data_IF_249056940504
#
_entry.id   IF_249056940504
#
_cell.length_a   1.000
_cell.length_b   1.000
_cell.length_c   1.000
_cell.angle_alpha   90.00
_cell.angle_beta   90.00
_cell.angle_gamma   90.00
#
_symmetry.space_group_name_H-M   'P 1'
#
loop_
_entity.id
_entity.type
_entity.pdbx_description
1 polymer ?
#
# COMPACT_ATOMS: atom_id res chain seq x y z
N UNK A 1 22.64 35.93 9.05
CA UNK A 1 23.04 34.89 8.00
C UNK A 1 23.21 33.47 8.49
N UNK A 2 23.73 32.77 9.87
CA UNK A 2 24.33 31.50 10.31
C UNK A 2 23.05 31.32 11.08
N UNK A 3 22.20 32.01 11.71
CA UNK A 3 21.23 31.99 12.39
C UNK A 3 19.84 32.05 11.15
N UNK A 4 20.03 32.11 10.11
CA UNK A 4 18.76 32.10 9.24
C UNK A 4 19.10 31.34 8.51
N UNK A 5 20.59 30.88 7.98
CA UNK A 5 20.19 29.39 7.66
C UNK A 5 20.17 28.24 8.43
N UNK A 6 20.49 27.89 9.95
CA UNK A 6 19.58 27.33 11.11
C UNK A 6 18.51 26.86 10.95
N UNK A 7 17.98 28.61 10.98
CA UNK A 7 16.20 28.53 11.35
C UNK A 7 15.66 27.39 9.95
N UNK A 8 16.03 28.06 8.92
CA UNK A 8 15.34 27.57 7.48
C UNK A 8 15.75 26.04 7.54
N UNK A 9 16.85 24.90 7.71
CA UNK A 9 17.24 23.80 7.96
C UNK A 9 16.07 22.93 8.94
N UNK A 10 15.55 24.10 10.14
CA UNK A 10 14.71 23.30 11.07
C UNK A 10 13.23 23.25 10.29
N UNK A 11 12.76 24.36 9.68
CA UNK A 11 11.44 24.11 9.20
C UNK A 11 11.34 23.01 8.07
N UNK A 12 12.42 22.68 7.38
CA UNK A 12 12.43 21.06 6.65
C UNK A 12 12.11 20.25 7.13
N UNK A 13 12.68 19.95 8.66
CA UNK A 13 12.19 18.21 9.30
C UNK A 13 11.13 18.43 9.75
N UNK A 14 10.23 19.33 9.71
CA UNK A 14 8.78 19.44 10.06
C UNK A 14 7.77 18.91 9.36
N UNK A 15 8.04 18.92 7.97
CA UNK A 15 7.37 18.46 6.82
C UNK A 15 7.31 17.29 6.60
N UNK A 16 8.54 16.56 7.37
CA UNK A 16 9.19 15.23 6.84
C UNK A 16 7.84 13.83 7.66
N UNK A 17 6.48 13.70 8.45
CA UNK A 17 6.35 12.95 8.67
C UNK A 17 4.62 13.07 8.85
N UNK A 18 3.53 12.96 7.94
CA UNK A 18 2.43 12.83 8.01
C UNK A 18 2.44 11.83 7.09
N UNK A 19 2.68 10.43 6.65
CA UNK A 19 2.35 9.14 6.54
C UNK A 19 1.12 9.23 6.56
N UNK A 20 -0.32 9.88 6.17
CA UNK A 20 -1.48 8.71 6.76
C UNK A 20 -1.30 7.81 5.82
N UNK A 21 -2.17 6.55 7.08
CA UNK A 21 -2.24 5.23 6.69
C UNK A 21 -3.44 5.41 5.32
N UNK A 22 -2.58 5.35 4.03
CA UNK A 22 -3.75 5.76 2.84
C UNK A 22 -5.27 4.57 3.31
N UNK A 23 -6.01 4.31 3.12
CA UNK A 23 -6.99 3.44 3.20
C UNK A 23 -6.67 2.50 1.86
N UNK A 24 -6.05 1.14 2.26
CA UNK A 24 -5.57 0.10 1.31
C UNK A 24 -7.19 -0.49 0.33
N UNK A 25 -6.97 -0.01 -1.00
CA UNK A 25 -8.12 -0.52 -1.90
C UNK A 25 -9.50 -0.69 -1.30
N UNK A 26 -10.26 1.00 -1.23
CA UNK A 26 -11.63 0.66 -0.41
C UNK A 26 -12.80 0.36 -2.05
N UNK A 27 -11.99 0.53 -3.00
CA UNK A 27 -12.89 0.33 -4.05
C UNK A 27 -12.40 -1.52 -4.62
N UNK A 28 -12.04 -1.92 -3.75
CA UNK A 28 -11.28 -3.39 -3.87
C UNK A 28 -10.09 -3.30 -4.91
N UNK A 29 -10.06 -4.80 -5.66
CA UNK A 29 -9.24 -5.19 -6.77
C UNK A 29 -9.48 -6.36 -6.97
N UNK A 30 -8.75 -6.26 -8.71
CA UNK A 30 -8.95 -8.12 -9.33
C UNK A 30 -7.61 -8.29 -9.49
N UNK A 31 -7.29 -9.70 -9.34
CA UNK A 31 -6.22 -9.88 -9.94
C UNK A 31 -6.53 -10.78 -11.11
N UNK A 32 -5.92 -10.85 -12.00
CA UNK A 32 -6.06 -11.07 -13.32
C UNK A 32 -4.55 -11.93 -13.79
N UNK A 33 -3.60 -11.86 -12.63
CA UNK A 33 -1.90 -12.05 -13.50
C UNK A 33 -1.17 -12.98 -12.15
N UNK A 34 -0.70 -13.79 -12.20
CA UNK A 34 0.58 -14.09 -11.51
C UNK A 34 1.23 -12.70 -10.86
N UNK A 35 1.63 -11.63 -11.95
CA UNK A 35 2.56 -11.27 -11.84
C UNK A 35 1.90 -9.74 -10.63
N UNK A 36 0.31 -9.62 -10.86
CA UNK A 36 -0.33 -8.74 -10.07
C UNK A 36 -0.02 -8.99 -8.68
N UNK A 37 -0.22 -10.28 -8.38
CA UNK A 37 0.01 -10.88 -6.79
C UNK A 37 1.48 -10.56 -6.57
N UNK A 38 2.47 -11.03 -7.54
CA UNK A 38 3.82 -10.30 -6.81
C UNK A 38 3.97 -9.63 -6.94
N UNK A 39 3.65 -8.26 -7.22
CA UNK A 39 3.79 -7.17 -7.13
C UNK A 39 3.07 -6.67 -6.20
N UNK A 40 2.18 -7.14 -5.22
CA UNK A 40 1.20 -6.25 -4.59
C UNK A 40 1.62 -5.57 -3.65
N UNK A 41 2.95 -5.75 -2.94
CA UNK A 41 3.21 -5.13 -1.80
C UNK A 41 4.28 -4.13 -2.52
N UNK A 42 4.59 -3.69 -3.77
CA UNK A 42 5.40 -2.59 -4.31
C UNK A 42 4.40 -2.13 -4.80
N UNK A 43 3.16 -1.68 -5.41
CA UNK A 43 1.93 -1.18 -6.22
C UNK A 43 1.17 -0.59 -4.67
N UNK A 44 0.97 -1.50 -3.49
CA UNK A 44 0.36 -0.80 -2.00
C UNK A 44 1.23 -1.06 -0.82
N UNK A 45 1.83 -0.52 -1.05
CA UNK A 45 3.38 -0.31 0.31
C UNK A 45 2.66 -0.27 1.57
N UNK A 46 2.88 -1.37 2.73
CA UNK A 46 2.10 -1.16 3.79
C UNK A 46 0.50 -1.40 4.09
N UNK A 47 0.48 -2.04 3.08
CA UNK A 47 -1.32 -2.88 2.83
C UNK A 47 -0.95 -3.94 3.52
N UNK A 48 -2.18 -3.98 4.63
CA UNK A 48 -2.34 -5.02 5.49
C UNK A 48 -3.43 -5.29 5.73
N UNK A 49 -4.39 -4.38 5.41
CA UNK A 49 -6.18 -4.75 5.15
C UNK A 49 -6.23 -3.99 3.84
N UNK A 50 -7.20 -5.30 3.22
CA UNK A 50 -8.19 -4.36 2.07
C UNK A 50 -9.72 -4.22 2.30
N UNK A 51 -10.16 -2.90 2.08
CA UNK A 51 -11.02 -2.34 2.66
C UNK A 51 -12.37 -2.64 1.63
N UNK A 52 -11.74 -2.74 0.30
CA UNK A 52 -13.04 -3.39 -0.43
C UNK A 52 -13.02 -4.66 -1.13
N UNK A 53 -13.87 -4.88 -1.72
CA UNK A 53 -14.06 -6.59 -2.40
C UNK A 53 -12.39 -7.02 -3.64
N UNK A 54 -12.34 -7.97 -3.37
CA UNK A 54 -11.13 -8.78 -4.11
C UNK A 54 -11.54 -10.07 -4.50
N UNK A 55 -11.03 -9.92 -6.40
CA UNK A 55 -11.31 -11.18 -6.91
C UNK A 55 -10.45 -11.80 -7.99
N UNK A 56 -10.10 -12.82 -7.83
CA UNK A 56 -9.05 -13.55 -7.88
C UNK A 56 -9.57 -14.05 -9.36
N UNK A 57 -8.93 -14.19 -10.71
CA UNK A 57 -10.14 -14.40 -11.73
C UNK A 57 -8.75 -14.48 -13.10
N UNK A 58 -7.24 -14.44 -12.67
CA UNK A 58 -6.48 -14.91 -13.58
C UNK A 58 -6.02 -16.78 -13.65
N UNK A 59 -6.29 -17.37 -15.20
CA UNK A 59 -6.00 -18.47 -15.06
C UNK A 59 -4.63 -19.07 -14.65
N UNK A 60 -3.51 -18.24 -14.80
CA UNK A 60 -2.06 -18.40 -14.53
C UNK A 60 -1.85 -18.23 -12.98
N UNK A 61 -2.57 -17.73 -12.30
CA UNK A 61 -2.62 -17.39 -10.82
C UNK A 61 -1.71 -19.32 -10.59
N UNK A 62 -0.84 -19.22 -9.65
CA UNK A 62 -1.01 -20.71 -9.45
C UNK A 62 -0.45 -20.70 -7.59
N UNK A 63 -0.28 -19.22 -7.41
CA UNK A 63 -0.27 -19.22 -5.69
C UNK A 63 -0.09 -17.45 -5.28
N UNK A 64 -0.61 -17.78 -4.10
CA UNK A 64 -1.17 -15.90 -3.54
C UNK A 64 -0.01 -16.18 -2.46
N UNK A 65 0.95 -16.59 -2.08
CA UNK A 65 1.66 -16.05 -1.30
C UNK A 65 2.61 -15.02 -0.58
N UNK A 66 2.32 -13.76 -2.00
CA UNK A 66 2.82 -12.69 -1.85
C UNK A 66 1.48 -11.91 -0.98
N UNK A 67 0.51 -12.51 -1.15
CA UNK A 67 -0.64 -11.72 0.03
C UNK A 67 -0.63 -11.96 1.49
N UNK A 68 0.01 -13.02 1.77
CA UNK A 68 0.60 -12.94 3.22
C UNK A 68 0.66 -12.17 4.39
N UNK A 69 0.95 -11.25 3.48
CA UNK A 69 0.94 -9.68 4.61
C UNK A 69 -0.20 -9.04 4.50
N UNK A 70 -1.64 -9.40 3.74
CA UNK A 70 -3.01 -9.29 4.52
C UNK A 70 -3.45 -9.54 5.76
N UNK A 71 -3.56 -9.08 6.80
CA UNK A 71 -4.30 -9.55 7.82
C UNK A 71 -6.02 -9.91 7.75
N UNK A 72 -6.35 -8.91 6.74
CA UNK A 72 -7.84 -9.03 6.48
C UNK A 72 -8.41 -8.30 5.58
N UNK A 73 -9.47 -8.72 4.98
CA UNK A 73 -10.26 -8.35 3.73
C UNK A 73 -11.84 -7.78 4.37
N UNK A 74 -11.90 -6.36 4.40
CA UNK A 74 -13.01 -6.01 4.57
C UNK A 74 -14.11 -6.26 3.86
N UNK A 75 -14.08 -6.49 2.60
CA UNK A 75 -15.17 -6.84 1.85
C UNK A 75 -15.25 -8.65 1.29
N UNK A 76 -15.81 -8.68 0.47
CA UNK A 76 -15.97 -9.71 -0.36
C UNK A 76 -14.92 -10.60 -0.96
N UNK A 77 -14.53 -11.82 -0.90
CA UNK A 77 -13.71 -12.61 -1.47
C UNK A 77 -13.67 -13.75 -2.35
#
# INVERSE_FOLDING_TARGET
MKKFISTISLLLIIYSTSTVAQSCLPEGIIFTSQFQIENFQTDNPGCVEIEGDVYIEGADIITLDNLIVLNSIVGYL
#
